data_IF_649151658981
#
_entry.id   IF_649151658981
#
_cell.length_a   1.000
_cell.length_b   1.000
_cell.length_c   1.000
_cell.angle_alpha   90.00
_cell.angle_beta   90.00
_cell.angle_gamma   90.00
#
_symmetry.space_group_name_H-M   'P 1'
#
loop_
_entity.id
_entity.type
_entity.pdbx_description
1 polymer ?
#
# COMPACT_ATOMS: atom_id res chain seq x y z
N UNK A 1 12.19 4.00 11.20
CA UNK A 1 11.38 4.59 10.83
C UNK A 1 10.71 3.54 10.15
N UNK A 2 9.38 4.19 9.43
CA UNK A 2 8.17 3.40 8.81
C UNK A 2 7.54 3.52 7.61
N UNK A 3 7.32 2.46 6.64
CA UNK A 3 7.27 2.57 5.48
C UNK A 3 6.31 1.58 5.57
N UNK A 4 5.14 2.32 3.89
CA UNK A 4 4.07 1.00 3.68
C UNK A 4 4.71 0.33 2.38
N UNK A 5 4.68 -0.96 2.90
CA UNK A 5 4.81 -1.68 1.51
C UNK A 5 3.04 -2.20 0.56
N UNK A 6 3.32 -2.05 -0.28
CA UNK A 6 2.13 -2.47 -1.46
C UNK A 6 2.45 -3.57 -2.00
N UNK A 7 1.63 -4.57 -2.03
CA UNK A 7 1.35 -5.84 -2.67
C UNK A 7 0.21 -5.77 -3.36
N UNK A 8 0.18 -6.79 -4.89
CA UNK A 8 -0.94 -6.87 -5.36
C UNK A 8 -0.81 -8.35 -5.75
N UNK A 9 -1.62 -8.99 -5.45
CA UNK A 9 -1.58 -10.66 -5.59
C UNK A 9 -2.41 -10.72 -7.04
N UNK A 10 -1.18 -11.05 -7.75
CA UNK A 10 -1.90 -11.87 -9.00
C UNK A 10 -2.98 -13.49 -9.18
N UNK A 11 -3.93 -13.59 -10.09
CA UNK A 11 -4.73 -14.55 -9.81
C UNK A 11 -4.23 -16.10 -9.67
N UNK A 12 -3.24 -16.12 -9.77
CA UNK A 12 -2.05 -17.30 -9.93
C UNK A 12 -1.39 -17.24 -8.18
N UNK A 13 -1.77 -16.13 -7.48
CA UNK A 13 -1.09 -16.02 -5.82
C UNK A 13 0.07 -15.32 -5.93
N UNK A 14 1.09 -14.85 -6.81
CA UNK A 14 1.99 -14.55 -6.91
C UNK A 14 1.82 -13.28 -6.11
N UNK A 15 2.76 -12.35 -5.29
CA UNK A 15 2.82 -11.21 -5.36
C UNK A 15 3.97 -10.69 -5.78
N UNK A 16 3.17 -9.01 -6.11
CA UNK A 16 3.83 -8.27 -6.85
C UNK A 16 4.19 -6.87 -6.15
N UNK A 17 5.19 -5.91 -5.76
CA UNK A 17 5.36 -5.14 -5.28
C UNK A 17 4.66 -3.73 -6.16
N UNK A 18 4.24 -3.25 -5.98
CA UNK A 18 3.49 -1.96 -6.47
C UNK A 18 4.30 -0.73 -5.99
N UNK A 19 4.51 -0.23 -4.83
CA UNK A 19 5.33 0.53 -4.32
C UNK A 19 5.93 0.78 -2.99
N UNK A 20 6.44 1.34 -2.40
CA UNK A 20 6.30 1.44 -0.78
C UNK A 20 6.40 3.45 -0.46
N UNK A 21 5.23 3.80 0.08
CA UNK A 21 5.52 4.70 0.88
C UNK A 21 5.91 5.07 1.83
N UNK A 22 6.83 5.71 2.27
CA UNK A 22 7.79 6.29 3.41
C UNK A 22 6.79 6.96 4.56
N UNK A 23 6.60 7.09 5.24
CA UNK A 23 6.29 7.33 5.89
C UNK A 23 6.95 8.65 6.89
N UNK A 24 6.69 9.46 6.82
CA UNK A 24 7.66 11.01 6.93
C UNK A 24 6.75 11.89 8.35
N UNK A 25 5.31 11.49 8.45
CA UNK A 25 4.64 12.02 10.03
C UNK A 25 5.38 11.70 11.26
N UNK A 26 5.62 12.48 11.93
CA UNK A 26 6.07 12.08 13.20
C UNK A 26 4.42 11.18 13.98
N UNK A 27 3.34 11.57 13.85
CA UNK A 27 1.88 11.11 13.96
C UNK A 27 1.72 9.93 13.03
N UNK A 28 1.68 8.74 13.31
CA UNK A 28 1.27 8.06 13.08
C UNK A 28 0.27 7.68 12.95
N UNK A 29 -0.72 8.08 14.37
CA UNK A 29 -2.39 7.83 14.66
C UNK A 29 -2.91 8.41 13.32
N UNK A 30 -2.32 9.35 12.53
CA UNK A 30 -2.82 10.57 11.56
C UNK A 30 -3.45 10.05 10.30
N UNK A 31 -2.16 8.58 10.21
CA UNK A 31 -2.52 7.96 8.46
C UNK A 31 -4.08 7.24 9.15
N UNK A 32 -5.00 6.98 7.89
CA UNK A 32 -5.65 5.40 8.05
C UNK A 32 -5.44 4.86 7.23
N UNK A 33 -5.69 3.30 7.32
CA UNK A 33 -6.11 2.43 6.76
C UNK A 33 -6.48 2.63 5.02
N UNK A 34 -7.39 3.57 5.39
CA UNK A 34 -8.24 3.91 4.04
C UNK A 34 -7.26 5.17 3.56
N UNK A 35 -6.58 6.09 3.92
CA UNK A 35 -5.64 6.49 2.85
C UNK A 35 -4.50 6.37 2.72
N UNK A 36 -3.78 5.07 2.94
CA UNK A 36 -2.98 4.63 2.35
C UNK A 36 -3.46 3.76 1.54
N UNK A 37 -4.75 3.13 1.47
CA UNK A 37 -5.44 2.26 -0.06
C UNK A 37 -6.04 3.41 -1.16
N UNK A 38 -6.25 4.67 -0.44
CA UNK A 38 -6.60 5.72 -1.87
C UNK A 38 -5.17 6.03 -2.09
N UNK A 39 -4.08 5.95 -1.49
CA UNK A 39 -2.74 6.23 -2.23
C UNK A 39 -2.41 5.49 -3.36
N UNK A 40 -2.67 3.86 -2.71
CA UNK A 40 -2.38 3.17 -3.89
C UNK A 40 -2.92 2.90 -5.13
N UNK A 41 -4.62 3.60 -5.27
CA UNK A 41 -5.40 3.57 -5.74
C UNK A 41 -5.47 4.14 -6.83
N UNK A 42 -4.46 6.04 -6.52
CA UNK A 42 -3.96 6.74 -7.23
C UNK A 42 -2.85 6.24 -7.88
N UNK A 43 -2.08 5.20 -7.60
CA UNK A 43 -0.41 4.94 -8.13
C UNK A 43 -0.81 3.88 -9.24
N UNK A 44 -2.05 3.00 -8.82
CA UNK A 44 -2.27 1.63 -9.53
C UNK A 44 -3.31 2.44 -11.04
N UNK A 45 -3.82 3.43 -10.73
CA UNK A 45 -4.97 3.49 -11.33
C UNK A 45 -6.38 2.67 -11.21
N UNK A 46 -7.60 3.04 -12.07
CA UNK A 46 -8.64 1.98 -12.34
C UNK A 46 -8.37 0.44 -12.43
N UNK A 47 -7.82 0.49 -13.25
CA UNK A 47 -7.42 -0.91 -13.72
C UNK A 47 -7.06 -2.29 -12.85
N UNK A 48 -6.57 -2.25 -12.22
CA UNK A 48 -6.42 -3.43 -10.95
C UNK A 48 -7.47 -3.59 -10.15
N UNK A 49 -8.12 -4.71 -10.17
CA UNK A 49 -9.09 -5.08 -9.49
C UNK A 49 -9.03 -4.98 -7.96
N UNK A 50 -9.22 -3.74 -7.18
CA UNK A 50 -9.02 -3.47 -6.08
C UNK A 50 -8.68 -4.11 -4.74
N UNK A 51 -9.31 -5.15 -5.26
CA UNK A 51 -9.55 -6.41 -4.32
C UNK A 51 -8.74 -7.58 -3.78
N UNK A 52 -7.56 -7.43 -4.68
CA UNK A 52 -6.29 -8.32 -4.31
C UNK A 52 -4.94 -7.76 -4.09
N UNK A 53 -5.35 -6.20 -3.87
CA UNK A 53 -4.23 -4.99 -2.88
C UNK A 53 -3.98 -5.04 -1.46
N UNK A 54 -2.65 -5.05 -1.24
CA UNK A 54 -2.81 -5.37 0.22
C UNK A 54 -1.61 -4.47 0.87
N UNK A 55 -1.87 -3.82 2.02
CA UNK A 55 -0.33 -3.48 2.46
C UNK A 55 -0.08 -4.16 3.79
N UNK A 56 1.79 -3.52 3.80
CA UNK A 56 2.20 -4.52 5.31
C UNK A 56 2.84 -3.26 5.52
N UNK A 57 2.92 -3.16 7.12
CA UNK A 57 3.96 -1.89 7.87
C UNK A 57 5.51 -2.37 7.96
N UNK A 58 6.23 -1.71 7.65
CA UNK A 58 7.34 -2.11 7.68
C UNK A 58 8.32 -1.11 8.81
N UNK A 59 9.10 -1.53 9.79
CA UNK A 59 10.09 -0.74 10.12
C UNK A 59 11.26 -0.86 9.51
N UNK A 60 11.84 0.23 9.61
CA UNK A 60 13.17 0.45 9.38
C UNK A 60 14.13 0.95 9.85
#
# INVERSE_FOLDING_TARGET
MVAYEFYWRDEIGKEHLVGILPERRKNLLRITKESILNWVSLVIGDNLESNNIYFVQVEM
#
